data_IF_249259463754
#
_entry.id   IF_249259463754
#
_cell.length_a   1.000
_cell.length_b   1.000
_cell.length_c   1.000
_cell.angle_alpha   90.00
_cell.angle_beta   90.00
_cell.angle_gamma   90.00
#
_symmetry.space_group_name_H-M   'P 1'
#
loop_
_entity.id
_entity.type
_entity.pdbx_description
1 polymer ?
#
# COMPACT_ATOMS: atom_id res chain seq x y z
N UNK A 1 -16.13 -9.94 -6.94
CA UNK A 1 -14.96 -10.27 -7.76
C UNK A 1 -14.31 -11.65 -6.73
N UNK A 2 -13.76 -12.26 -7.72
CA UNK A 2 -13.03 -13.74 -6.57
C UNK A 2 -11.74 -13.56 -5.84
N UNK A 3 -11.30 -11.83 -5.61
CA UNK A 3 -10.48 -11.85 -5.17
C UNK A 3 -10.75 -10.87 -3.17
N UNK A 4 -11.76 -10.49 -3.36
CA UNK A 4 -12.58 -10.23 -1.95
C UNK A 4 -12.19 -11.34 -0.92
N UNK A 5 -12.80 -12.77 -0.83
CA UNK A 5 -12.38 -13.97 -0.43
C UNK A 5 -10.95 -14.33 0.05
N UNK A 6 -10.10 -13.56 -0.98
CA UNK A 6 -8.26 -14.10 -0.62
C UNK A 6 -7.61 -12.70 -0.15
N UNK A 7 -8.23 -11.71 0.39
CA UNK A 7 -7.63 -10.38 0.74
C UNK A 7 -7.62 -10.45 1.81
N UNK A 8 -6.80 -10.44 3.14
CA UNK A 8 -7.12 -10.72 4.68
C UNK A 8 -8.35 -9.21 5.38
N UNK A 9 -7.99 -8.05 3.80
CA UNK A 9 -8.89 -6.62 4.24
C UNK A 9 -10.37 -6.87 3.17
N UNK A 10 -10.44 -7.72 2.85
CA UNK A 10 -11.85 -7.93 2.26
C UNK A 10 -12.62 -7.69 1.14
N UNK A 11 -11.63 -6.37 1.04
CA UNK A 11 -11.90 -5.28 -0.23
C UNK A 11 -10.22 -5.20 -1.44
N UNK A 12 -10.78 -4.54 -2.79
CA UNK A 12 -9.67 -3.98 -3.05
C UNK A 12 -9.24 -2.93 -2.31
N UNK A 13 -7.85 -2.58 -2.82
CA UNK A 13 -7.07 -1.00 -2.45
C UNK A 13 -8.00 0.00 -3.47
N UNK A 14 -7.82 1.29 -3.69
CA UNK A 14 -8.25 2.20 -4.30
C UNK A 14 -6.82 2.82 -4.71
N UNK A 15 -7.00 3.48 -5.45
CA UNK A 15 -6.08 4.18 -5.98
C UNK A 15 -5.36 5.08 -5.26
N UNK A 16 -5.76 5.85 -4.54
CA UNK A 16 -6.50 6.89 -3.82
C UNK A 16 -4.74 6.54 -2.42
N UNK A 17 -5.38 5.09 -1.91
CA UNK A 17 -4.66 4.52 -1.21
C UNK A 17 -2.47 4.01 -1.52
N UNK A 18 -2.67 3.77 -3.02
CA UNK A 18 -1.54 3.79 -3.60
C UNK A 18 -0.57 5.38 -3.51
N UNK A 19 -1.62 6.34 -3.72
CA UNK A 19 -1.03 7.84 -4.06
C UNK A 19 -0.87 7.87 -2.57
N UNK A 20 -1.03 8.09 -1.62
CA UNK A 20 -0.85 8.02 0.37
C UNK A 20 0.39 7.54 0.16
N UNK A 21 0.56 6.35 0.03
CA UNK A 21 2.02 5.50 0.51
C UNK A 21 3.27 6.43 -0.74
N UNK A 22 2.60 6.72 -1.68
CA UNK A 22 3.67 7.21 -2.19
C UNK A 22 4.19 8.84 -1.31
N UNK A 23 3.15 9.59 -1.30
CA UNK A 23 3.07 10.85 -0.54
C UNK A 23 3.97 11.19 0.72
N UNK A 24 4.12 9.40 1.40
CA UNK A 24 4.91 9.21 2.15
C UNK A 24 6.21 8.86 1.94
N UNK A 25 6.41 8.26 0.92
CA UNK A 25 7.98 8.10 0.38
C UNK A 25 8.41 9.56 0.02
N UNK A 26 7.61 10.48 -0.41
CA UNK A 26 8.28 11.57 -0.73
C UNK A 26 7.93 13.00 0.19
N UNK A 27 7.93 12.06 2.04
CA UNK A 27 7.66 13.30 3.25
C UNK A 27 8.75 12.71 3.98
N UNK A 28 9.36 13.53 4.46
CA UNK A 28 10.68 13.50 5.47
C UNK A 28 10.32 12.18 6.71
N UNK A 29 9.15 11.74 6.88
CA UNK A 29 8.78 10.97 7.99
C UNK A 29 9.83 8.90 7.00
N UNK A 30 9.59 9.03 5.22
CA UNK A 30 10.64 8.25 5.13
C UNK A 30 11.66 8.74 4.59
N UNK A 31 13.01 9.40 5.54
CA UNK A 31 13.94 9.63 5.65
C UNK A 31 15.23 8.76 5.69
N UNK A 32 14.60 7.68 6.59
CA UNK A 32 15.55 6.20 6.76
C UNK A 32 15.07 5.18 5.68
N UNK A 33 14.02 5.70 4.61
CA UNK A 33 13.83 4.40 4.12
C UNK A 33 14.47 4.60 2.70
N UNK A 34 15.10 3.43 2.07
CA UNK A 34 15.79 3.42 1.00
C UNK A 34 15.79 2.12 0.31
N UNK A 35 15.96 2.08 -1.06
CA UNK A 35 16.21 0.81 -1.55
C UNK A 35 14.79 -0.98 -1.49
N UNK A 36 14.00 -0.16 -0.71
CA UNK A 36 12.90 -0.80 -0.43
C UNK A 36 11.64 -0.51 -1.11
N UNK A 37 10.85 -2.31 -1.42
CA UNK A 37 9.19 -2.12 -1.65
C UNK A 37 8.56 -2.26 -0.24
N UNK A 38 7.10 -1.06 -0.57
CA UNK A 38 5.96 -1.24 -0.31
C UNK A 38 5.17 -2.21 -0.64
N UNK A 39 4.44 -3.10 0.15
CA UNK A 39 3.57 -3.49 -0.09
C UNK A 39 1.97 -3.29 0.23
N UNK A 40 1.33 -2.77 -1.08
CA UNK A 40 0.15 -2.14 -0.88
C UNK A 40 -1.53 -3.39 -1.21
N UNK A 41 -0.77 -4.89 -1.12
CA UNK A 41 -1.93 -5.95 -1.14
C UNK A 41 -2.61 -5.78 -0.39
N UNK A 42 -3.39 -4.97 1.21
CA UNK A 42 -4.02 -5.57 1.40
C UNK A 42 -4.06 -6.85 2.69
N UNK A 43 -2.85 -7.17 2.66
CA UNK A 43 -2.82 -8.27 3.80
C UNK A 43 -2.17 -9.65 2.90
N UNK A 44 -2.25 -9.36 1.75
CA UNK A 44 -1.51 -10.60 0.94
C UNK A 44 0.07 -10.97 1.05
#
# INVERSE_FOLDING_TARGET
SKLKGALPMGRGGTAEEVAEAILWLLSDNASYATGTFIDLAGGR
#
